data_IF_812126162731
#
_entry.id   IF_812126162731
#
_cell.length_a   1.000
_cell.length_b   1.000
_cell.length_c   1.000
_cell.angle_alpha   90.00
_cell.angle_beta   90.00
_cell.angle_gamma   90.00
#
_symmetry.space_group_name_H-M   'P 1'
#
loop_
_entity.id
_entity.type
_entity.pdbx_description
1 polymer ?
#
# COMPACT_ATOMS: atom_id res chain seq x y z
N UNK A 1 -12.20 -124.55 -0.84
CA UNK A 1 -12.23 -125.33 -2.39
C UNK A 1 -13.89 -125.72 -2.51
N UNK A 2 -14.38 -126.50 -2.15
CA UNK A 2 -15.84 -127.19 -1.99
C UNK A 2 -16.71 -126.18 -1.79
N UNK A 3 -16.80 -125.68 -0.54
CA UNK A 3 -17.63 -124.63 0.38
C UNK A 3 -17.59 -123.44 -1.10
N UNK A 4 -16.80 -122.53 -1.40
CA UNK A 4 -16.26 -121.29 -2.48
C UNK A 4 -17.45 -121.91 -3.74
N UNK A 5 -16.54 -123.33 -4.08
CA UNK A 5 -17.86 -123.93 -5.53
C UNK A 5 -19.38 -123.35 -5.03
N UNK A 6 -20.09 -124.10 -3.90
CA UNK A 6 -21.36 -123.76 -3.43
C UNK A 6 -21.49 -122.71 -2.94
N UNK A 7 -20.83 -121.46 -2.90
CA UNK A 7 -21.33 -120.32 -2.69
C UNK A 7 -21.27 -119.37 -4.31
N UNK A 8 -20.27 -119.77 -5.19
CA UNK A 8 -20.24 -119.55 -6.36
C UNK A 8 -21.64 -119.79 -7.26
N UNK A 9 -22.21 -121.20 -7.53
CA UNK A 9 -23.49 -121.96 -7.68
C UNK A 9 -24.39 -121.74 -7.05
N UNK A 10 -24.46 -122.03 -5.73
CA UNK A 10 -25.84 -121.80 -5.02
C UNK A 10 -25.94 -120.49 -4.08
N UNK A 11 -25.53 -119.92 -4.83
CA UNK A 11 -25.35 -118.44 -3.30
C UNK A 11 -25.58 -118.91 -2.05
N UNK A 12 -24.81 -120.11 -1.33
CA UNK A 12 -24.65 -120.58 -0.15
C UNK A 12 -23.61 -120.01 0.80
N UNK A 13 -24.46 -119.20 1.53
CA UNK A 13 -23.55 -117.86 2.17
C UNK A 13 -23.79 -118.44 3.80
N UNK A 14 -22.67 -118.07 4.90
CA UNK A 14 -23.43 -118.01 6.36
C UNK A 14 -24.05 -117.18 6.84
N UNK A 15 -24.74 -117.42 7.55
CA UNK A 15 -25.33 -116.28 8.28
C UNK A 15 -24.32 -115.00 8.93
N UNK A 16 -24.40 -113.66 8.13
CA UNK A 16 -23.69 -112.96 8.72
C UNK A 16 -22.51 -112.56 7.35
N UNK A 17 -22.39 -113.58 6.51
CA UNK A 17 -21.05 -113.47 5.08
C UNK A 17 -21.82 -112.31 4.43
N UNK A 18 -21.08 -110.95 4.18
CA UNK A 18 -20.75 -110.26 3.04
C UNK A 18 -20.42 -111.03 1.56
N UNK A 19 -21.04 -110.72 0.77
CA UNK A 19 -21.07 -110.67 -0.55
C UNK A 19 -19.28 -110.44 -0.73
N UNK A 20 -18.79 -111.18 -0.84
CA UNK A 20 -17.42 -111.19 -2.24
C UNK A 20 -17.13 -110.94 -3.72
N UNK A 21 -16.72 -109.76 -4.37
CA UNK A 21 -17.13 -109.93 -5.35
C UNK A 21 -15.71 -109.64 -6.31
N UNK A 22 -14.72 -110.01 -5.39
CA UNK A 22 -13.40 -110.29 -6.13
C UNK A 22 -13.15 -109.26 -7.19
N UNK A 23 -13.48 -107.73 -6.71
CA UNK A 23 -12.75 -106.24 -6.80
C UNK A 23 -11.53 -106.46 -6.61
N UNK A 24 -10.53 -105.64 -7.15
CA UNK A 24 -9.18 -105.17 -7.41
C UNK A 24 -9.28 -104.40 -6.88
N UNK A 25 -9.38 -104.33 -5.29
CA UNK A 25 -9.42 -102.95 -4.59
C UNK A 25 -7.90 -102.20 -4.71
N UNK A 26 -8.03 -100.65 -4.55
CA UNK A 26 -6.47 -100.22 -4.56
C UNK A 26 -6.08 -100.35 -3.51
N UNK A 27 -4.86 -99.80 -3.04
CA UNK A 27 -4.03 -100.06 -1.53
C UNK A 27 -4.46 -99.04 -0.59
N UNK A 28 -5.22 -97.77 -1.05
CA UNK A 28 -5.61 -97.02 -0.14
C UNK A 28 -7.01 -97.02 0.47
N UNK A 29 -7.79 -98.02 0.12
CA UNK A 29 -9.10 -98.23 0.64
C UNK A 29 -9.32 -99.95 1.57
N UNK A 30 -7.83 -100.09 1.60
CA UNK A 30 -7.81 -101.07 2.67
C UNK A 30 -7.31 -101.11 4.10
N UNK A 31 -7.49 -99.88 4.28
CA UNK A 31 -7.58 -98.89 5.58
C UNK A 31 -9.19 -99.11 5.93
N UNK A 32 -8.47 -99.48 7.33
CA UNK A 32 -10.29 -99.36 8.10
C UNK A 32 -10.84 -98.48 8.06
N UNK A 33 -9.78 -97.02 7.66
CA UNK A 33 -10.51 -94.94 8.37
C UNK A 33 -10.87 -94.46 6.72
N UNK A 34 -10.55 -95.37 5.94
CA UNK A 34 -11.06 -94.89 4.70
C UNK A 34 -12.47 -94.80 3.94
N UNK A 35 -12.67 -93.65 3.40
CA UNK A 35 -14.21 -92.95 3.22
C UNK A 35 -14.53 -92.88 1.83
N UNK A 36 -15.31 -93.39 1.48
CA UNK A 36 -15.97 -93.36 0.09
C UNK A 36 -16.38 -92.24 -0.01
N UNK A 37 -16.35 -91.47 -1.21
CA UNK A 37 -17.13 -90.21 -1.91
C UNK A 37 -15.91 -89.42 -1.94
N UNK A 38 -16.40 -88.15 -3.23
CA UNK A 38 -15.60 -86.79 -3.30
C UNK A 38 -15.36 -86.03 -2.53
N UNK A 39 -14.63 -86.07 -1.69
CA UNK A 39 -14.40 -85.20 -0.60
C UNK A 39 -13.60 -83.29 -1.47
N UNK A 40 -14.19 -82.32 -1.47
CA UNK A 40 -13.41 -81.08 -2.27
C UNK A 40 -12.70 -80.94 -0.49
N UNK A 41 -11.45 -81.15 -0.69
CA UNK A 41 -10.30 -80.80 0.34
C UNK A 41 -10.19 -79.46 0.60
N UNK A 42 -11.31 -78.36 0.84
CA UNK A 42 -11.12 -76.88 0.67
C UNK A 42 -9.92 -77.32 2.58
N UNK A 43 -8.57 -76.98 1.94
CA UNK A 43 -7.40 -76.76 2.85
C UNK A 43 -7.52 -75.11 3.53
N UNK A 44 -8.64 -75.39 3.67
CA UNK A 44 -8.85 -73.63 5.08
C UNK A 44 -9.14 -74.18 6.17
N UNK A 45 -8.95 -73.24 7.24
CA UNK A 45 -9.26 -73.74 8.40
C UNK A 45 -10.38 -72.92 8.24
N UNK A 46 -11.62 -73.29 9.14
CA UNK A 46 -13.19 -73.11 9.63
C UNK A 46 -12.93 -71.70 9.60
N UNK A 47 -13.58 -70.84 9.17
CA UNK A 47 -14.01 -69.13 9.03
C UNK A 47 -12.42 -68.48 8.28
N UNK A 48 -11.43 -69.49 7.26
CA UNK A 48 -10.56 -68.64 7.09
C UNK A 48 -10.75 -67.47 6.02
N UNK A 49 -11.42 -68.57 5.15
CA UNK A 49 -12.13 -67.28 3.57
C UNK A 49 -12.30 -66.70 4.07
N UNK A 50 -13.43 -66.48 4.95
CA UNK A 50 -14.43 -65.57 5.33
C UNK A 50 -13.64 -64.51 5.76
N UNK A 51 -12.70 -64.63 6.81
CA UNK A 51 -12.05 -63.73 7.32
C UNK A 51 -11.03 -63.14 6.12
N UNK A 52 -10.09 -63.69 4.85
CA UNK A 52 -9.51 -63.06 3.96
C UNK A 52 -10.61 -62.48 3.15
N UNK A 53 -11.72 -62.29 2.70
CA UNK A 53 -12.68 -61.50 2.25
C UNK A 53 -13.12 -60.51 2.87
N UNK A 54 -13.16 -60.65 4.08
CA UNK A 54 -13.60 -58.96 5.18
C UNK A 54 -12.29 -57.85 5.32
N UNK A 55 -11.37 -58.60 5.79
CA UNK A 55 -10.17 -58.31 5.93
C UNK A 55 -9.66 -57.61 4.80
N UNK A 56 -9.53 -56.25 4.59
CA UNK A 56 -9.11 -55.67 3.18
C UNK A 56 -7.28 -55.37 3.84
N UNK A 57 -7.02 -56.47 4.72
CA UNK A 57 -5.57 -56.83 4.53
C UNK A 57 -4.70 -57.46 3.41
N UNK A 58 -4.30 -56.66 2.31
CA UNK A 58 -4.00 -57.11 0.64
C UNK A 58 -2.49 -57.75 1.03
N UNK A 59 -3.12 -59.21 0.96
CA UNK A 59 -1.79 -60.00 1.20
C UNK A 59 -0.68 -59.88 0.39
N UNK A 60 -0.98 -58.65 -0.71
CA UNK A 60 0.08 -58.26 -1.98
C UNK A 60 -0.07 -56.45 -1.56
N UNK A 61 1.49 -56.69 -1.07
CA UNK A 61 1.76 -55.50 -0.91
C UNK A 61 1.78 -54.79 -2.69
N UNK A 62 1.21 -53.41 -2.22
CA UNK A 62 1.13 -52.92 -3.86
C UNK A 62 2.75 -52.89 -4.17
N UNK A 63 3.02 -52.98 -5.65
CA UNK A 63 4.08 -52.78 -6.23
C UNK A 63 5.01 -51.56 -6.17
N UNK A 64 6.43 -51.23 -5.63
CA UNK A 64 6.11 -49.83 -5.05
C UNK A 64 7.16 -48.94 -6.58
N UNK A 65 7.48 -50.05 -7.19
CA UNK A 65 7.45 -49.34 -8.97
C UNK A 65 6.24 -49.22 -9.81
N UNK A 66 5.79 -47.87 -9.98
CA UNK A 66 4.58 -47.26 -10.90
C UNK A 66 5.28 -46.50 -11.53
N UNK A 67 5.08 -46.11 -13.49
CA UNK A 67 5.47 -45.28 -14.38
C UNK A 67 5.18 -44.14 -13.50
N UNK A 68 5.99 -43.37 -14.19
CA UNK A 68 6.31 -41.99 -13.58
C UNK A 68 5.08 -40.62 -14.21
N UNK A 69 4.43 -41.68 -14.91
CA UNK A 69 3.06 -40.65 -16.24
C UNK A 69 1.91 -41.13 -15.00
N UNK A 70 1.61 -42.27 -14.72
CA UNK A 70 0.37 -41.99 -13.92
C UNK A 70 0.79 -42.03 -12.66
N UNK A 71 1.25 -41.90 -11.89
CA UNK A 71 1.74 -41.02 -10.89
C UNK A 71 2.08 -39.70 -10.57
N UNK A 72 2.41 -39.15 -11.77
CA UNK A 72 2.24 -37.51 -11.80
C UNK A 72 0.63 -37.17 -12.66
N UNK A 73 0.00 -38.13 -13.14
CA UNK A 73 -1.20 -38.02 -13.58
C UNK A 73 -1.95 -37.96 -12.02
N UNK A 74 -1.88 -39.19 -11.43
CA UNK A 74 -2.57 -39.31 -9.88
C UNK A 74 -2.13 -37.98 -8.93
N UNK A 75 -1.19 -37.35 -8.69
CA UNK A 75 -1.13 -36.18 -8.16
C UNK A 75 -1.85 -34.69 -8.17
N UNK A 76 -2.19 -35.17 -9.60
CA UNK A 76 -2.66 -34.15 -10.01
C UNK A 76 -4.52 -33.94 -9.88
N UNK A 77 -4.83 -35.12 -9.87
CA UNK A 77 -6.43 -35.82 -10.04
C UNK A 77 -7.09 -36.35 -8.63
N UNK A 78 -5.80 -36.89 -7.96
CA UNK A 78 -6.19 -36.53 -6.05
C UNK A 78 -5.91 -35.38 -5.74
N UNK A 79 -7.02 -35.67 -4.80
CA UNK A 79 -6.60 -34.55 -3.81
C UNK A 79 -6.49 -35.15 -2.27
N UNK A 80 -5.07 -34.61 -1.74
CA UNK A 80 -4.45 -35.06 -0.81
C UNK A 80 -5.21 -34.77 0.28
N UNK A 81 -5.38 -35.67 1.82
CA UNK A 81 -5.69 -34.81 3.05
C UNK A 81 -5.06 -33.92 3.32
N UNK A 82 -5.70 -32.76 3.66
CA UNK A 82 -4.84 -31.68 4.73
C UNK A 82 -3.48 -31.08 3.96
N UNK A 83 -3.58 -31.20 2.72
CA UNK A 83 -2.67 -30.43 1.50
C UNK A 83 -3.43 -29.86 0.71
N UNK A 84 -2.83 -28.62 -0.05
CA UNK A 84 -3.44 -28.04 -1.03
C UNK A 84 -3.47 -28.46 -2.36
N UNK A 85 -4.67 -29.02 -3.02
CA UNK A 85 -5.07 -28.96 -4.73
C UNK A 85 -3.35 -28.97 -5.47
N UNK A 86 -2.85 -29.43 -6.17
CA UNK A 86 -2.06 -29.39 -7.26
C UNK A 86 -2.77 -28.88 -8.71
N UNK A 87 -2.45 -27.92 -9.07
CA UNK A 87 -3.14 -27.50 -10.17
C UNK A 87 -2.02 -26.97 -11.41
N UNK A 88 -1.13 -27.89 -11.05
CA UNK A 88 -0.15 -27.92 -12.16
C UNK A 88 0.42 -26.83 -12.35
N UNK A 89 0.73 -25.55 -11.43
CA UNK A 89 1.23 -24.14 -11.77
C UNK A 89 3.11 -24.36 -11.87
N UNK A 90 3.32 -25.18 -11.08
CA UNK A 90 4.94 -25.60 -11.12
C UNK A 90 5.54 -24.94 -9.88
N UNK A 91 6.67 -24.88 -10.16
CA UNK A 91 7.34 -23.92 -9.07
C UNK A 91 7.03 -22.42 -9.06
N UNK A 92 6.81 -21.50 -7.83
CA UNK A 92 6.19 -20.72 -8.43
C UNK A 92 7.85 -19.53 -8.44
N UNK A 93 7.09 -18.92 -9.46
CA UNK A 93 8.41 -17.56 -9.71
C UNK A 93 8.90 -16.28 -9.08
N UNK A 94 8.76 -16.90 -7.52
CA UNK A 94 9.04 -15.82 -6.62
C UNK A 94 9.58 -16.31 -5.63
N UNK A 95 10.49 -15.74 -4.76
CA UNK A 95 11.40 -16.67 -4.05
C UNK A 95 10.72 -16.37 -2.37
N UNK A 96 11.26 -18.04 -1.71
CA UNK A 96 11.07 -17.63 -0.56
C UNK A 96 10.91 -17.06 0.37
N UNK A 97 9.71 -16.47 1.33
CA UNK A 97 9.10 -15.15 1.73
C UNK A 97 8.43 -14.47 0.80
N UNK A 98 8.25 -14.48 -0.50
CA UNK A 98 7.11 -13.69 -1.13
C UNK A 98 5.92 -13.62 -0.77
N UNK A 99 5.74 -12.02 -0.53
CA UNK A 99 4.15 -11.77 0.23
C UNK A 99 3.16 -11.66 -1.34
N UNK A 100 2.55 -12.27 -1.76
CA UNK A 100 1.53 -12.35 -2.61
C UNK A 100 0.19 -11.33 -2.22
N UNK A 101 -0.27 -10.29 -3.45
CA UNK A 101 -1.18 -8.75 -3.41
C UNK A 101 -0.66 -7.62 -4.10
N UNK A 102 -0.93 -6.59 -4.01
CA UNK A 102 -0.68 -5.55 -4.36
C UNK A 102 -0.63 -4.19 -3.03
N UNK A 103 0.52 -3.90 -2.33
CA UNK A 103 1.19 -3.40 -1.15
C UNK A 103 0.31 -1.89 -1.68
N UNK A 104 -0.32 -1.32 -0.45
CA UNK A 104 -1.31 0.19 -0.43
C UNK A 104 -0.37 1.27 -0.41
N UNK A 105 0.83 0.98 -0.97
CA UNK A 105 2.12 2.22 -0.98
C UNK A 105 3.14 1.95 -1.69
N UNK A 106 3.96 2.27 -2.60
CA UNK A 106 5.45 2.48 -3.36
C UNK A 106 6.35 3.57 -2.73
N UNK A 107 7.15 2.83 -1.93
CA UNK A 107 8.28 4.03 -1.66
C UNK A 107 9.36 4.25 -2.58
N UNK A 108 8.79 4.38 -4.05
CA UNK A 108 9.53 5.09 -5.31
C UNK A 108 9.48 6.33 -4.57
N UNK A 109 10.81 7.08 -5.36
CA UNK A 109 10.56 8.28 -5.23
C UNK A 109 9.20 8.94 -6.04
N UNK A 110 9.27 8.61 -7.18
CA UNK A 110 8.27 9.45 -7.93
C UNK A 110 6.54 8.81 -7.48
N UNK A 111 6.33 8.48 -6.42
CA UNK A 111 5.16 7.92 -5.97
C UNK A 111 4.58 9.08 -4.96
N UNK A 112 3.23 9.20 -5.52
CA UNK A 112 2.57 10.32 -4.37
C UNK A 112 2.32 9.91 -3.02
N UNK A 113 2.37 8.82 -2.66
CA UNK A 113 2.54 7.92 -1.04
C UNK A 113 3.86 8.39 -0.50
N UNK A 114 4.93 9.42 -1.17
CA UNK A 114 5.95 9.58 -0.26
C UNK A 114 5.20 10.98 0.30
N UNK A 115 3.95 11.61 -0.26
CA UNK A 115 3.71 12.77 0.42
C UNK A 115 3.11 12.61 1.50
N UNK A 116 3.81 13.31 3.08
CA UNK A 116 3.26 13.04 4.18
C UNK A 116 2.18 14.43 4.30
N UNK A 117 1.29 14.10 5.53
CA UNK A 117 0.21 14.72 5.87
C UNK A 117 1.29 16.32 6.00
N UNK A 118 2.48 16.19 6.91
CA UNK A 118 3.46 16.81 6.99
C UNK A 118 3.42 17.51 6.07
N UNK A 119 3.78 17.34 4.47
CA UNK A 119 4.63 18.02 3.57
C UNK A 119 3.24 19.03 2.90
N UNK A 120 1.98 18.34 3.43
CA UNK A 120 0.76 19.30 2.80
C UNK A 120 0.35 20.43 3.63
N UNK A 121 1.08 20.55 4.68
CA UNK A 121 0.34 20.95 5.87
C UNK A 121 1.65 22.47 5.58
N UNK A 122 3.20 21.87 5.60
CA UNK A 122 4.32 22.80 5.38
C UNK A 122 4.24 23.36 4.07
N UNK A 123 4.07 24.97 4.00
CA UNK A 123 4.44 25.15 2.30
C UNK A 123 5.24 25.25 2.56
N UNK A 124 6.04 24.21 1.63
CA UNK A 124 7.48 23.89 0.98
C UNK A 124 7.76 24.38 -0.08
N UNK A 125 7.13 26.23 -0.14
CA UNK A 125 7.75 26.98 -1.43
C UNK A 125 9.05 26.65 -2.16
N UNK A 126 9.07 26.52 -3.14
CA UNK A 126 10.46 25.97 -4.01
C UNK A 126 10.93 27.77 -4.65
N UNK A 127 10.30 28.73 -4.22
CA UNK A 127 10.79 30.01 -4.40
C UNK A 127 10.63 30.84 -2.95
N UNK A 128 11.61 31.94 -2.33
CA UNK A 128 11.84 32.30 -1.69
C UNK A 128 10.43 33.73 -2.14
N UNK A 129 10.27 33.66 -3.22
CA UNK A 129 9.10 35.09 -3.10
C UNK A 129 7.49 34.36 -2.59
N UNK A 130 7.23 33.69 -2.50
CA UNK A 130 5.95 32.51 -1.96
C UNK A 130 5.81 32.40 -0.55
N UNK A 131 7.23 32.83 0.26
CA UNK A 131 7.49 32.71 1.44
C UNK A 131 7.66 34.37 1.91
N UNK A 132 8.16 35.19 1.37
CA UNK A 132 8.41 36.29 1.72
C UNK A 132 7.21 37.44 2.17
N UNK A 133 6.92 38.48 2.58
CA UNK A 133 5.66 39.01 2.91
C UNK A 133 5.62 39.93 1.55
N UNK A 134 4.00 40.11 1.56
CA UNK A 134 3.51 41.23 -0.52
C UNK A 134 4.52 42.04 0.09
N UNK A 135 5.08 43.03 -0.97
CA UNK A 135 5.28 44.20 -1.64
C UNK A 135 4.91 45.34 -0.71
N UNK A 136 3.57 45.29 -1.03
CA UNK A 136 2.33 46.31 -0.31
C UNK A 136 2.20 46.26 1.27
N UNK A 137 2.46 45.61 1.52
CA UNK A 137 1.78 45.77 3.25
C UNK A 137 2.71 46.93 4.01
N UNK A 138 1.88 48.11 4.58
CA UNK A 138 1.95 48.93 5.17
C UNK A 138 2.41 50.27 4.34
N UNK A 139 2.27 49.96 2.90
CA UNK A 139 2.82 51.17 2.18
C UNK A 139 1.12 50.96 1.01
N UNK A 140 0.93 52.64 0.63
CA UNK A 140 -0.31 52.33 -0.33
C UNK A 140 0.92 52.75 -1.83
N UNK A 141 0.39 51.62 -2.26
CA UNK A 141 1.03 51.15 -3.85
C UNK A 141 -0.09 52.02 -5.19
N UNK A 142 -1.24 52.71 -4.53
CA UNK A 142 -1.76 53.15 -5.75
C UNK A 142 -1.44 54.43 -6.42
N UNK A 143 -1.26 54.51 -7.62
CA UNK A 143 -0.48 55.16 -8.47
C UNK A 143 -1.21 56.22 -8.05
N UNK A 144 -0.31 57.76 -7.46
CA UNK A 144 -0.74 59.29 -7.61
C UNK A 144 -0.94 58.91 -6.30
N UNK A 145 -1.11 57.78 -5.08
CA UNK A 145 -1.40 58.09 -3.64
C UNK A 145 0.02 57.85 -3.15
N UNK A 146 0.68 57.25 -3.32
CA UNK A 146 2.33 56.61 -2.67
C UNK A 146 2.62 57.27 -1.97
N UNK A 147 2.90 57.00 -0.75
CA UNK A 147 3.72 58.08 0.02
C UNK A 147 5.23 57.34 0.23
N UNK A 148 5.99 57.76 -0.83
CA UNK A 148 7.38 57.93 -1.32
C UNK A 148 7.60 58.97 -1.89
N UNK A 149 8.46 59.35 -1.16
CA UNK A 149 9.17 61.30 -1.18
C UNK A 149 10.61 61.13 -0.87
N UNK A 150 11.44 60.89 -2.16
CA UNK A 150 13.00 61.34 -1.65
C UNK A 150 13.02 62.72 -1.40
N UNK A 151 11.93 63.78 -1.24
CA UNK A 151 12.37 65.15 -1.05
C UNK A 151 12.23 65.24 0.65
N UNK A 152 13.18 65.95 1.40
CA UNK A 152 13.19 66.62 2.87
C UNK A 152 12.28 67.35 3.07
N UNK A 153 11.91 68.25 1.92
CA UNK A 153 11.13 69.11 2.17
C UNK A 153 9.50 69.17 2.91
N UNK A 154 9.32 70.17 3.65
CA UNK A 154 7.85 70.13 3.80
C UNK A 154 6.68 70.35 2.82
N UNK A 155 5.66 69.27 2.77
CA UNK A 155 4.56 69.38 1.58
C UNK A 155 3.44 70.34 2.20
N UNK A 156 3.36 71.68 1.19
CA UNK A 156 2.06 72.22 2.01
C UNK A 156 2.95 73.64 1.95
N UNK A 157 1.56 74.67 2.01
CA UNK A 157 2.07 76.11 1.81
C UNK A 157 1.96 76.69 3.08
N UNK A 158 3.84 77.56 3.50
CA UNK A 158 4.16 78.10 4.75
C UNK A 158 3.19 79.18 4.61
N UNK A 159 3.14 79.62 6.28
CA UNK A 159 2.36 80.35 6.59
C UNK A 159 3.07 82.23 5.87
N UNK A 160 4.66 81.94 5.97
CA UNK A 160 5.36 83.24 5.62
C UNK A 160 5.45 82.65 3.91
N UNK A 161 5.22 83.31 2.89
CA UNK A 161 5.45 83.09 1.89
C UNK A 161 6.86 84.02 0.84
N UNK A 162 7.83 83.15 1.54
CA UNK A 162 8.89 83.47 0.80
C UNK A 162 9.18 82.91 0.09
N UNK A 163 8.64 81.71 -0.43
CA UNK A 163 8.90 80.34 -1.21
C UNK A 163 8.43 81.48 -2.85
N UNK A 164 7.55 82.38 -2.74
CA UNK A 164 7.27 83.15 -3.91
C UNK A 164 7.85 84.28 -3.73
N UNK A 165 8.07 85.28 -5.04
CA UNK A 165 8.50 86.43 -5.30
C UNK A 165 7.40 87.28 -4.78
N UNK A 166 7.93 87.98 -4.17
CA UNK A 166 6.94 89.81 -3.91
C UNK A 166 6.27 90.05 -4.83
N UNK A 167 5.02 90.52 -4.87
CA UNK A 167 4.51 91.22 -6.19
C UNK A 167 5.23 92.88 -5.98
N UNK A 168 5.52 93.13 -7.24
CA UNK A 168 5.72 94.62 -7.93
C UNK A 168 5.27 95.58 -7.15
N UNK A 169 3.59 95.51 -7.48
CA UNK A 169 2.93 96.94 -6.70
C UNK A 169 1.73 95.75 -5.56
N UNK A 170 1.85 96.12 -4.22
CA UNK A 170 0.84 95.17 -3.50
C UNK A 170 -0.64 95.64 -4.16
N UNK A 171 -1.56 94.71 -3.85
CA UNK A 171 -2.94 94.70 -3.66
C UNK A 171 -3.06 95.45 -2.26
N UNK A 172 -4.08 96.42 -2.41
CA UNK A 172 -5.24 96.56 -1.20
C UNK A 172 -5.65 95.79 -0.15
N UNK A 173 -6.03 94.58 -1.08
CA UNK A 173 -6.79 93.47 -0.75
C UNK A 173 -5.71 92.09 0.18
N UNK A 174 -4.29 92.72 -0.19
CA UNK A 174 -3.30 91.91 0.05
C UNK A 174 -3.51 91.34 1.64
N UNK A 175 -3.25 89.73 2.20
CA UNK A 175 -3.63 88.95 3.10
C UNK A 175 -2.58 88.48 3.73
N UNK A 176 -1.17 88.32 2.99
CA UNK A 176 -0.11 87.27 2.25
C UNK A 176 1.11 88.02 2.97
N UNK A 177 1.68 87.76 3.86
CA UNK A 177 2.97 87.98 4.51
C UNK A 177 4.57 87.75 4.04
N UNK A 178 5.12 88.16 2.79
CA UNK A 178 5.99 87.90 1.95
C UNK A 178 7.49 87.54 2.66
N UNK A 179 7.37 87.95 3.95
CA UNK A 179 8.58 88.12 4.56
C UNK A 179 9.83 89.47 4.63
N UNK A 180 8.62 90.32 4.12
CA UNK A 180 9.05 91.74 4.57
C UNK A 180 8.19 92.76 5.09
N UNK A 181 7.73 91.73 5.96
CA UNK A 181 7.09 92.67 7.01
C UNK A 181 7.92 92.80 7.85
N UNK A 182 7.74 93.71 8.95
CA UNK A 182 8.29 94.21 10.10
C UNK A 182 7.99 93.61 11.30
N UNK A 183 8.49 93.21 12.68
CA UNK A 183 8.10 92.41 13.23
C UNK A 183 6.94 93.69 14.29
N UNK A 184 6.62 92.92 15.10
CA UNK A 184 5.26 93.99 16.27
C UNK A 184 6.11 95.24 16.88
N UNK A 185 7.12 94.59 17.22
CA UNK A 185 7.74 95.77 18.29
C UNK A 185 8.44 96.88 17.63
N UNK A 186 8.91 96.68 16.46
CA UNK A 186 9.28 97.94 15.52
C UNK A 186 7.94 98.47 14.75
N UNK A 187 6.73 98.07 14.73
CA UNK A 187 5.74 99.00 14.62
C UNK A 187 4.97 99.88 15.71
N UNK A 188 5.11 99.42 16.82
CA UNK A 188 5.20 100.20 18.31
C UNK A 188 6.30 101.07 18.54
N UNK A 189 7.46 100.92 17.94
CA UNK A 189 8.69 101.76 18.22
C UNK A 189 9.68 102.20 16.81
N UNK A 190 8.84 102.82 16.68
CA UNK A 190 9.54 103.39 14.53
C UNK A 190 10.77 104.11 15.30
N UNK A 191 11.88 103.83 13.82
CA UNK A 191 12.80 104.62 13.73
C UNK A 191 12.95 105.77 13.22
N UNK A 192 13.58 106.78 13.69
CA UNK A 192 13.31 107.81 13.18
C UNK A 192 13.30 108.42 11.86
N UNK A 193 13.70 107.67 10.94
CA UNK A 193 13.38 107.59 9.60
C UNK A 193 12.33 107.48 9.04
N UNK A 194 11.49 106.38 9.79
CA UNK A 194 10.37 106.37 9.53
C UNK A 194 9.41 107.16 8.95
N UNK A 195 9.35 108.38 9.77
CA UNK A 195 8.92 109.45 9.58
C UNK A 195 8.79 110.02 8.23
N UNK A 196 9.85 110.16 7.16
CA UNK A 196 10.47 110.39 6.14
C UNK A 196 10.21 109.99 4.84
N UNK A 197 8.92 108.62 5.42
CA UNK A 197 8.38 107.93 4.25
C UNK A 197 9.54 107.05 3.38
N UNK A 198 10.96 106.89 4.47
CA UNK A 198 11.45 105.71 4.01
C UNK A 198 11.02 104.55 4.99
N UNK A 199 10.82 103.41 3.23
CA UNK A 199 10.48 102.20 4.42
C UNK A 199 11.46 101.57 5.37
N UNK A 200 11.03 101.17 5.99
CA UNK A 200 11.81 100.13 7.21
C UNK A 200 12.72 99.79 6.66
N UNK A 201 14.41 99.90 7.08
CA UNK A 201 15.82 99.89 5.85
C UNK A 201 15.83 98.07 5.50
N UNK A 202 15.86 98.24 3.96
CA UNK A 202 16.40 97.38 3.49
C UNK A 202 17.71 96.98 3.95
N UNK A 203 17.61 96.55 5.51
CA UNK A 203 19.30 96.40 6.08
C UNK A 203 20.02 95.07 6.35
N UNK A 204 19.57 94.44 4.96
CA UNK A 204 20.01 93.01 4.85
C UNK A 204 19.65 92.67 2.99
N UNK A 205 19.46 94.24 2.55
CA UNK A 205 19.84 93.97 1.01
C UNK A 205 21.39 94.11 0.64
N UNK A 206 22.17 92.58 0.34
CA UNK A 206 23.40 92.85 0.23
C UNK A 206 23.70 94.05 -0.63
N UNK A 207 23.94 95.25 -0.33
CA UNK A 207 24.88 96.52 -1.18
C UNK A 207 26.04 95.83 -1.28
N UNK A 208 26.16 95.50 -2.71
CA UNK A 208 27.73 95.23 -3.24
C UNK A 208 28.62 95.79 -2.94
N UNK A 209 29.31 95.71 -1.65
CA UNK A 209 30.78 96.64 -1.32
C UNK A 209 31.66 96.81 -2.61
N UNK A 210 32.21 97.95 -3.51
CA UNK A 210 32.64 98.30 -4.78
C UNK A 210 34.11 98.50 -4.06
#
# INVERSE_FOLDING_TARGET
EVRDRYRFTHKNYQCGELINRDYTWPEETASPYFRFGKMEKIQLAAGEGARQALTWNAVDEKTRIVGLRAEAAREVVNEPLAEAKNLMQGSLPVPEGFVFGVKSGDARADSTDNVTAADCIHYNASSEREILPDADLGKCMKRGKRNVTDESRQFGCPSIRNDIPKPLVRSVADIQNYGDEVGCDSLLHPQRYSRKQAHPPSGISPVAAE
#
